data_IF_785609026312
#
_entry.id   IF_785609026312
#
_cell.length_a   1.000
_cell.length_b   1.000
_cell.length_c   1.000
_cell.angle_alpha   90.00
_cell.angle_beta   90.00
_cell.angle_gamma   90.00
#
_symmetry.space_group_name_H-M   'P 1'
#
loop_
_entity.id
_entity.type
_entity.pdbx_description
1 polymer ?
#
# COMPACT_ATOMS: atom_id res chain seq x y z
N UNK A 1 21.26 -18.63 17.31
CA UNK A 1 19.44 -18.01 16.75
C UNK A 1 19.59 -17.59 17.92
N UNK A 2 19.86 -15.90 17.70
CA UNK A 2 20.27 -14.87 18.93
C UNK A 2 18.72 -13.82 19.31
N UNK A 3 17.90 -13.37 20.24
CA UNK A 3 17.16 -12.19 19.83
C UNK A 3 17.33 -11.19 19.00
N UNK A 4 18.34 -10.36 18.78
CA UNK A 4 18.38 -9.79 17.74
C UNK A 4 17.49 -9.87 16.22
N UNK A 5 18.18 -11.03 16.03
CA UNK A 5 17.23 -11.88 14.51
C UNK A 5 16.02 -12.04 14.28
N UNK A 6 14.99 -12.21 15.60
CA UNK A 6 13.90 -11.93 15.29
C UNK A 6 13.10 -10.90 15.44
N UNK A 7 14.23 -9.64 16.24
CA UNK A 7 13.75 -8.37 16.26
C UNK A 7 13.41 -8.12 14.48
N UNK A 8 14.95 -8.22 13.91
CA UNK A 8 14.93 -7.73 13.08
C UNK A 8 13.97 -8.57 12.02
N UNK A 9 13.98 -9.67 12.00
CA UNK A 9 13.10 -10.35 11.29
C UNK A 9 10.86 -9.81 11.27
N UNK A 10 11.53 -9.93 12.59
CA UNK A 10 9.83 -8.64 12.90
C UNK A 10 9.33 -7.61 12.19
N UNK A 11 10.55 -7.05 12.38
CA UNK A 11 10.44 -6.01 11.63
C UNK A 11 10.44 -5.81 9.75
N UNK A 12 11.13 -6.21 9.36
CA UNK A 12 11.16 -6.84 7.92
C UNK A 12 9.56 -7.30 7.56
N UNK A 13 9.18 -7.91 8.16
CA UNK A 13 7.54 -8.89 7.97
C UNK A 13 6.58 -7.92 8.39
N UNK A 14 6.37 -7.17 9.41
CA UNK A 14 5.65 -5.81 9.48
C UNK A 14 5.53 -5.19 8.19
N UNK A 15 7.07 -4.73 8.02
CA UNK A 15 7.27 -3.47 7.18
C UNK A 15 6.71 -4.47 5.68
N UNK A 16 6.61 -5.57 5.49
CA UNK A 16 6.59 -5.88 4.10
C UNK A 16 4.51 -6.18 4.45
N UNK A 17 4.04 -6.63 4.83
CA UNK A 17 2.62 -6.92 5.17
C UNK A 17 1.76 -5.33 4.72
N UNK A 18 2.54 -4.54 6.13
CA UNK A 18 2.02 -3.38 6.08
C UNK A 18 1.86 -2.10 4.49
N UNK A 19 3.13 -2.70 4.03
CA UNK A 19 3.04 -2.03 2.52
C UNK A 19 2.13 -2.15 1.83
N UNK A 20 1.75 -3.38 1.89
CA UNK A 20 0.42 -4.90 0.92
C UNK A 20 -0.73 -3.90 1.42
N UNK A 21 -1.15 -4.05 2.91
CA UNK A 21 -2.14 -3.67 3.12
C UNK A 21 -2.57 -2.16 2.72
N UNK A 22 -1.09 -1.21 3.03
CA UNK A 22 -1.60 -0.01 2.38
C UNK A 22 -1.87 0.00 0.98
N UNK A 23 -1.00 -0.51 0.01
CA UNK A 23 -1.86 -0.58 -1.35
C UNK A 23 -2.95 -0.72 -1.87
N UNK A 24 -3.27 -2.12 -1.28
CA UNK A 24 -4.36 -2.85 -1.32
C UNK A 24 -5.87 -1.64 -0.95
N UNK A 25 -5.51 -1.11 0.34
CA UNK A 25 -6.23 -0.39 0.76
C UNK A 25 -6.59 0.67 -0.39
N UNK A 26 -5.71 1.47 -0.89
CA UNK A 26 -5.61 2.77 -1.98
C UNK A 26 -6.14 2.27 -2.65
N UNK A 27 -5.84 1.31 -3.38
CA UNK A 27 -6.17 0.82 -4.75
C UNK A 27 -7.69 0.29 -4.28
N UNK A 28 -8.81 0.10 -3.29
CA UNK A 28 -9.45 -0.51 -3.64
C UNK A 28 -10.44 0.54 -3.83
N UNK A 29 -10.08 1.69 -2.54
CA UNK A 29 -10.87 3.12 -2.25
C UNK A 29 -10.96 4.08 -4.03
N UNK A 30 -9.52 3.95 -4.36
CA UNK A 30 -9.69 4.90 -5.59
C UNK A 30 -10.37 4.13 -6.44
N UNK A 31 -10.83 2.24 -6.99
CA UNK A 31 -11.68 2.24 -7.68
C UNK A 31 -12.99 2.31 -7.69
N UNK A 32 -13.21 1.96 -5.67
CA UNK A 32 -14.59 2.51 -5.43
C UNK A 32 -14.88 4.06 -5.83
N UNK A 33 -14.42 4.63 -5.53
CA UNK A 33 -14.45 6.29 -5.33
C UNK A 33 -13.52 7.16 -6.10
N UNK A 34 -12.60 6.74 -7.02
CA UNK A 34 -11.48 7.19 -7.66
C UNK A 34 -11.07 8.41 -6.90
N UNK A 35 -10.94 8.24 -5.62
CA UNK A 35 -10.23 8.72 -4.30
C UNK A 35 -9.53 7.89 -2.64
N UNK A 36 -8.64 8.69 -2.29
CA UNK A 36 -8.44 8.24 -1.05
C UNK A 36 -8.13 9.13 -0.19
N UNK A 37 -8.76 9.47 0.99
CA UNK A 37 -8.63 10.20 2.24
C UNK A 37 -7.55 9.48 3.03
N UNK A 38 -6.71 10.77 3.18
CA UNK A 38 -5.49 11.10 4.11
C UNK A 38 -5.90 12.21 5.32
N UNK A 39 -6.78 11.97 6.59
CA UNK A 39 -6.96 12.88 7.24
C UNK A 39 -8.30 13.67 6.74
N UNK A 40 -8.08 15.29 6.83
CA UNK A 40 -8.59 15.98 6.18
C UNK A 40 -8.42 16.37 4.49
N UNK A 41 -8.13 14.86 4.41
CA UNK A 41 -7.85 16.05 2.62
C UNK A 41 -8.06 14.32 1.40
N UNK A 42 -8.53 15.19 0.65
CA UNK A 42 -8.88 14.22 -0.50
C UNK A 42 -7.99 13.92 -1.13
N UNK A 43 -7.56 12.64 -2.06
CA UNK A 43 -6.55 12.76 -3.11
C UNK A 43 -7.43 11.74 -4.03
N UNK A 44 -7.16 12.47 -5.30
CA UNK A 44 -8.11 11.80 -6.69
C UNK A 44 -7.21 11.04 -7.13
N UNK A 45 -7.40 9.86 -7.71
CA UNK A 45 -6.95 8.42 -8.57
C UNK A 45 -7.18 8.75 -9.86
N UNK A 46 -6.02 8.36 -10.85
CA UNK A 46 -6.20 8.11 -11.59
C UNK A 46 -5.28 6.79 -12.08
N UNK A 47 -6.09 5.75 -12.43
CA UNK A 47 -5.30 4.92 -12.75
C UNK A 47 -4.68 4.72 -14.05
N UNK A 48 -3.61 4.26 -14.12
CA UNK A 48 -2.76 4.44 -15.44
C UNK A 48 -3.15 3.00 -15.60
N UNK A 49 -4.37 2.90 -16.80
CA UNK A 49 -4.65 1.82 -17.33
C UNK A 49 -3.51 1.61 -18.73
N UNK A 50 -2.56 0.82 -18.43
CA UNK A 50 -1.25 0.49 -19.64
C UNK A 50 -1.89 0.66 -20.65
N UNK A 51 -1.30 1.70 -21.60
CA UNK A 51 -1.32 2.58 -22.65
C UNK A 51 -0.45 1.35 -23.70
N UNK A 52 -0.55 0.16 -23.31
CA UNK A 52 0.94 -0.54 -23.58
C UNK A 52 0.85 -2.02 -24.59
N UNK A 53 -0.36 -2.06 -25.39
CA UNK A 53 -0.19 -2.80 -26.57
C UNK A 53 1.00 -2.53 -27.46
N UNK A 54 1.84 -2.08 -26.71
CA UNK A 54 3.20 -2.59 -28.00
C UNK A 54 4.42 -3.21 -27.29
#
# INVERSE_FOLDING_TARGET
MNAPFWILLGVILGAWIGWNVAHVAVAAECERLGGFFVGKQVFKCVEVKNADGI
#
